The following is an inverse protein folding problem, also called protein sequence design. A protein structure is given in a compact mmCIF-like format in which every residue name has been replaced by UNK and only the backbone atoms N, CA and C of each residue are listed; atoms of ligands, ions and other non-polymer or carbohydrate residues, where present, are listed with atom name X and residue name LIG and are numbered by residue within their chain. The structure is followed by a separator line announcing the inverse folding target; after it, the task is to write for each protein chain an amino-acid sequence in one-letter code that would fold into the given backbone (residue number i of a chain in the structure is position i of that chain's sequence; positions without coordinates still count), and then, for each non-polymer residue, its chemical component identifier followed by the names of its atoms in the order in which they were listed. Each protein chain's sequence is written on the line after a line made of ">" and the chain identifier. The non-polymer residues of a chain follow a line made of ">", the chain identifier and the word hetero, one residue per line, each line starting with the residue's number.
data_IF_912697550662
#
_entry.id   IF_912697550662
#
_cell.length_a   1.000
_cell.length_b   1.000
_cell.length_c   1.000
_cell.angle_alpha   90.00
_cell.angle_beta   90.00
_cell.angle_gamma   90.00
#
_symmetry.space_group_name_H-M   'P 1'
#
loop_
_entity.id
_entity.type
_entity.pdbx_description
1 polymer ?
#
# COMPACT_ATOMS: atom_id res chain seq x y z
N UNK A 1 31.34 -7.60 -0.27
CA UNK A 1 31.40 -7.04 -1.30
C UNK A 1 30.89 -8.16 -2.38
N UNK A 2 30.25 -7.63 -3.16
CA UNK A 2 29.77 -8.57 -4.51
C UNK A 2 31.15 -8.74 -5.53
N UNK A 3 31.35 -9.91 -6.33
CA UNK A 3 32.26 -10.67 -6.94
C UNK A 3 32.57 -10.09 -8.06
N UNK A 4 33.64 -10.41 -8.78
CA UNK A 4 33.96 -9.82 -10.14
C UNK A 4 32.90 -9.60 -11.20
N UNK A 5 31.76 -10.59 -11.15
CA UNK A 5 30.50 -10.86 -11.95
C UNK A 5 29.68 -10.57 -11.11
N UNK A 6 29.63 -9.10 -10.40
CA UNK A 6 28.34 -8.90 -9.40
C UNK A 6 27.47 -9.88 -8.46
N UNK A 7 27.94 -10.84 -8.55
CA UNK A 7 26.85 -11.87 -7.69
C UNK A 7 27.85 -11.23 -5.90
N UNK A 8 26.66 -11.54 -5.10
CA UNK A 8 27.17 -11.56 -3.64
C UNK A 8 27.77 -13.26 -3.37
N UNK A 9 28.99 -12.71 -2.73
CA UNK A 9 29.53 -14.43 -1.92
C UNK A 9 28.61 -15.39 -1.49
N UNK A 10 28.79 -16.35 -1.45
CA UNK A 10 27.98 -16.86 -0.69
C UNK A 10 27.93 -16.89 0.89
N UNK A 11 27.21 -16.68 1.68
CA UNK A 11 26.70 -15.76 3.51
C UNK A 11 27.00 -14.52 3.24
N UNK A 12 27.13 -13.72 2.18
CA UNK A 12 27.32 -12.47 2.39
C UNK A 12 25.78 -12.05 1.63
N UNK A 13 24.76 -11.09 2.28
CA UNK A 13 23.51 -10.52 1.47
C UNK A 13 23.68 -9.19 1.44
N UNK A 14 23.12 -8.80 0.50
CA UNK A 14 23.43 -6.91 0.25
C UNK A 14 22.52 -6.27 1.21
N UNK A 15 21.64 -6.82 1.86
CA UNK A 15 21.34 -6.81 3.00
C UNK A 15 21.40 -7.21 3.82
N UNK A 16 22.31 -7.15 4.78
CA UNK A 16 22.66 -7.92 6.07
C UNK A 16 21.88 -7.25 7.22
N UNK A 17 21.69 -6.12 6.83
CA UNK A 17 20.72 -5.47 8.17
C UNK A 17 19.31 -5.49 8.27
N UNK A 18 18.98 -6.45 6.99
CA UNK A 18 17.39 -6.96 6.88
C UNK A 18 16.39 -5.19 6.63
N UNK A 19 15.35 -5.60 7.09
CA UNK A 19 14.24 -4.20 6.90
C UNK A 19 14.58 -3.58 8.41
N UNK A 20 14.87 -2.50 8.08
CA UNK A 20 14.61 -1.55 9.02
C UNK A 20 13.64 -1.62 10.42
N UNK A 21 14.16 -1.45 11.56
CA UNK A 21 13.10 -1.60 12.42
C UNK A 21 12.22 -0.63 12.57
N UNK A 22 12.15 0.24 12.75
CA UNK A 22 11.36 2.07 12.77
C UNK A 22 10.45 1.93 12.14
N UNK A 23 10.22 1.08 10.87
CA UNK A 23 9.25 1.68 10.17
C UNK A 23 7.95 0.48 9.93
N UNK A 24 7.96 -0.37 11.57
CA UNK A 24 7.12 -1.27 12.57
C UNK A 24 6.35 -0.10 12.77
N UNK A 25 6.94 0.88 14.04
CA UNK A 25 6.09 2.27 14.96
C UNK A 25 5.54 2.42 14.18
N UNK A 26 5.49 3.09 12.63
CA UNK A 26 4.91 4.13 11.79
C UNK A 26 3.97 3.09 11.21
N UNK A 27 3.90 1.79 10.90
CA UNK A 27 3.37 1.15 10.34
C UNK A 27 1.79 0.79 11.46
N UNK A 28 2.11 0.56 12.48
CA UNK A 28 1.46 0.36 13.82
C UNK A 28 0.66 1.58 13.90
N UNK A 29 1.20 2.71 14.08
CA UNK A 29 0.33 3.89 14.06
C UNK A 29 -0.61 4.06 13.67
N UNK A 30 -0.14 3.84 11.63
CA UNK A 30 -0.91 4.17 10.63
C UNK A 30 -2.18 3.08 10.69
N UNK A 31 -2.26 2.08 11.14
CA UNK A 31 -3.37 0.73 11.02
C UNK A 31 -3.74 1.54 12.62
N UNK A 32 -3.50 2.65 13.81
CA UNK A 32 -4.65 2.80 14.53
C UNK A 32 -5.37 3.38 14.27
N UNK A 33 -4.98 4.71 12.63
CA UNK A 33 -5.75 5.41 12.66
C UNK A 33 -6.34 4.37 11.04
N UNK A 34 -7.02 2.98 11.02
CA UNK A 34 -7.69 2.61 9.70
C UNK A 34 -9.11 2.87 9.91
N UNK A 35 -9.98 2.87 11.35
CA UNK A 35 -10.82 3.12 11.79
C UNK A 35 -11.41 4.79 11.75
N UNK A 36 -10.93 5.31 11.85
CA UNK A 36 -11.42 6.86 11.77
C UNK A 36 -10.80 7.11 9.98
N UNK A 37 -10.09 6.36 9.41
CA UNK A 37 -10.19 7.12 8.00
C UNK A 37 -11.24 6.51 7.35
N UNK A 38 -12.01 4.91 7.69
CA UNK A 38 -13.32 4.45 7.12
C UNK A 38 -14.10 5.59 7.67
N UNK A 39 -14.46 6.18 8.91
CA UNK A 39 -15.25 7.29 9.06
C UNK A 39 -15.36 8.41 8.46
N UNK A 40 -14.30 8.61 8.02
CA UNK A 40 -13.98 9.95 7.46
C UNK A 40 -14.41 9.95 5.49
N UNK A 41 -13.56 8.54 4.87
CA UNK A 41 -14.12 8.30 3.81
C UNK A 41 -15.87 8.15 4.01
N UNK A 42 -17.00 7.42 4.87
CA UNK A 42 -18.26 7.50 4.79
C UNK A 42 -18.51 9.00 4.54
N UNK A 43 -18.31 9.92 5.53
CA UNK A 43 -18.60 11.48 5.71
C UNK A 43 -18.59 12.15 4.69
N UNK A 44 -17.20 11.71 3.73
CA UNK A 44 -17.36 12.61 2.51
C UNK A 44 -18.17 12.09 1.28
N UNK A 45 -18.22 10.51 1.23
CA UNK A 45 -18.92 9.92 0.54
C UNK A 45 -20.66 10.55 0.62
N UNK A 46 -20.90 10.99 1.79
CA UNK A 46 -22.64 11.70 2.19
C UNK A 46 -22.24 12.75 1.83
N UNK A 47 -21.65 13.22 2.54
CA UNK A 47 -21.46 15.39 2.27
C UNK A 47 -21.26 15.75 1.96
N UNK A 48 -19.49 15.34 0.87
CA UNK A 48 -18.63 16.24 0.15
C UNK A 48 -19.83 17.02 -0.78
N UNK A 49 -19.13 18.05 -0.80
CA UNK A 49 -19.56 19.00 -2.16
C UNK A 49 -19.49 18.73 -3.89
N UNK A 50 -18.27 18.25 -3.68
CA UNK A 50 -17.62 18.12 -5.16
C UNK A 50 -17.89 16.26 -5.31
N UNK A 51 -18.76 16.15 -6.25
CA UNK A 51 -19.35 14.79 -6.32
C UNK A 51 -17.92 13.86 -6.97
N UNK A 52 -16.77 14.32 -7.38
CA UNK A 52 -15.60 13.73 -7.71
C UNK A 52 -14.78 13.12 -6.46
N UNK A 53 -15.10 13.76 -5.29
CA UNK A 53 -14.86 13.18 -4.02
C UNK A 53 -15.75 11.95 -3.71
N UNK A 54 -17.20 12.53 -3.49
CA UNK A 54 -17.83 10.64 -3.14
C UNK A 54 -17.75 10.03 -4.01
N UNK A 55 -17.40 10.24 -5.21
CA UNK A 55 -17.05 8.90 -6.02
C UNK A 55 -16.18 8.13 -5.52
N UNK A 56 -14.95 9.15 -5.46
CA UNK A 56 -13.63 8.60 -4.93
C UNK A 56 -13.42 8.01 -3.71
N UNK A 57 -14.59 8.59 -2.90
CA UNK A 57 -14.46 7.99 -1.23
C UNK A 57 -15.59 6.86 -1.35
N UNK A 58 -16.54 6.60 -2.31
CA UNK A 58 -17.16 5.23 -2.50
C UNK A 58 -16.34 4.23 -3.14
N UNK A 59 -15.28 4.52 -3.85
CA UNK A 59 -14.86 3.78 -4.60
C UNK A 59 -13.86 2.75 -3.77
N UNK A 60 -13.45 3.81 -3.06
CA UNK A 60 -12.43 3.23 -1.93
C UNK A 60 -13.02 1.95 -0.61
N UNK A 61 -14.03 2.67 -0.74
CA UNK A 61 -14.54 1.46 0.40
C UNK A 61 -15.22 0.30 -0.66
N UNK A 62 -15.58 0.08 -1.92
CA UNK A 62 -15.90 -0.58 -2.73
C UNK A 62 -14.36 -1.97 -2.50
N UNK A 63 -13.43 -0.92 -2.93
CA UNK A 63 -12.12 -1.59 -3.24
C UNK A 63 -11.55 -2.47 -2.24
N UNK A 64 -11.67 -2.36 -0.72
CA UNK A 64 -11.46 -2.70 0.52
C UNK A 64 -12.53 -3.74 0.94
N UNK A 65 -13.95 -3.50 0.08
CA UNK A 65 -14.89 -4.55 0.52
C UNK A 65 -14.75 -5.67 -0.06
N UNK A 66 -14.67 -5.48 -1.42
CA UNK A 66 -14.53 -6.83 -2.59
C UNK A 66 -13.88 -7.08 -3.24
N UNK A 67 -12.42 -6.15 -2.91
CA UNK A 67 -11.45 -5.97 -3.39
C UNK A 67 -10.68 -5.36 -4.60
N UNK A 68 -9.97 -5.09 -5.38
CA UNK A 68 -9.86 -4.34 -6.75
C UNK A 68 -10.19 -5.49 -7.95
N UNK A 69 -10.60 -5.16 -9.17
CA UNK A 69 -11.15 -6.12 -10.37
C UNK A 69 -9.47 -6.53 -10.54
N UNK A 70 -9.69 -8.19 -11.11
CA UNK A 70 -8.86 -8.25 -11.63
C UNK A 70 -8.08 -7.66 -12.77
N UNK A 71 -6.99 -7.88 -12.60
CA UNK A 71 -5.96 -6.61 -13.82
C UNK A 71 -5.40 -7.77 -14.44
N UNK A 72 -5.98 -7.88 -15.81
CA UNK A 72 -4.91 -8.97 -17.10
C UNK A 72 -3.35 -8.23 -17.84
N UNK A 73 -2.73 -8.64 -17.56
CA UNK A 73 -1.28 -8.41 -18.00
C UNK A 73 -1.34 -8.54 -19.33
N UNK A 74 -1.23 -7.65 -20.46
CA UNK A 74 -1.16 -7.70 -21.51
C UNK A 74 0.70 -8.11 -22.08
N UNK A 75 1.06 -8.95 -22.22
CA UNK A 75 2.36 -9.07 -22.74
C UNK A 75 2.50 -8.56 -23.84
N UNK A 76 2.98 -7.62 -24.71
CA UNK A 76 3.10 -6.89 -25.65
C UNK A 76 4.69 -6.98 -25.91
N UNK A 77 5.02 -7.92 -26.61
CA UNK A 77 6.47 -8.34 -27.20
C UNK A 77 7.14 -7.29 -28.29
#
# INVERSE_FOLDING_TARGET
>A
MPNKSGSFLKGYSGNSGGRPKDKRHIAALARSYSTEAIETLVELMCNARDHRVRGSAAQALLDRCFGKPKVEIQNTN
#
